data_IF_478267396498
#
_entry.id   IF_478267396498
#
_cell.length_a   1.000
_cell.length_b   1.000
_cell.length_c   1.000
_cell.angle_alpha   90.00
_cell.angle_beta   90.00
_cell.angle_gamma   90.00
#
_symmetry.space_group_name_H-M   'P 1'
#
loop_
_entity.id
_entity.type
_entity.pdbx_description
1 polymer ?
#
# COMPACT_ATOMS: atom_id res chain seq x y z
N UNK A 1 77.36 -14.48 4.30
CA UNK A 1 76.40 -12.36 4.16
C UNK A 1 75.65 -12.58 3.97
N UNK A 2 74.78 -12.11 4.92
CA UNK A 2 73.56 -11.56 4.10
C UNK A 2 72.64 -11.41 5.40
N UNK A 3 73.02 -10.96 6.94
CA UNK A 3 71.87 -10.87 7.61
C UNK A 3 70.75 -9.67 7.73
N UNK A 4 69.23 -10.99 7.43
CA UNK A 4 68.07 -9.98 6.91
C UNK A 4 67.98 -9.08 7.95
N UNK A 5 67.70 -7.49 7.83
CA UNK A 5 67.35 -6.77 8.37
C UNK A 5 65.80 -7.29 9.36
N UNK A 6 66.06 -7.47 10.12
CA UNK A 6 64.35 -7.55 11.37
C UNK A 6 63.72 -6.50 11.38
N UNK A 7 62.55 -6.78 10.87
CA UNK A 7 61.39 -5.76 10.95
C UNK A 7 61.07 -5.56 12.34
N UNK A 8 61.31 -4.30 12.95
CA UNK A 8 61.00 -4.17 14.17
C UNK A 8 59.30 -3.38 13.87
N UNK A 9 58.39 -4.28 13.38
CA UNK A 9 56.60 -3.72 13.25
C UNK A 9 56.71 -3.18 14.70
N UNK A 10 55.33 -2.91 14.63
CA UNK A 10 54.55 -2.16 15.80
C UNK A 10 54.35 -3.36 16.73
N UNK A 11 54.94 -2.50 18.50
CA UNK A 11 54.46 -3.98 19.25
C UNK A 11 53.49 -4.50 19.39
N UNK A 12 52.92 -5.73 19.36
CA UNK A 12 51.69 -6.56 19.46
C UNK A 12 50.76 -6.13 20.63
N UNK A 13 49.77 -5.37 20.74
CA UNK A 13 48.82 -4.82 21.46
C UNK A 13 48.21 -5.64 22.33
N UNK A 14 48.72 -6.18 23.21
CA UNK A 14 48.01 -7.38 23.78
C UNK A 14 46.98 -6.85 24.33
N UNK A 15 45.64 -7.30 23.96
CA UNK A 15 44.63 -6.45 24.06
C UNK A 15 43.86 -6.41 22.88
N UNK A 16 43.61 -6.37 22.11
CA UNK A 16 42.52 -6.54 20.81
C UNK A 16 41.89 -8.01 21.45
N UNK A 17 41.06 -7.30 22.30
CA UNK A 17 40.21 -8.07 22.24
C UNK A 17 39.26 -8.78 21.11
N UNK A 18 39.85 -10.00 20.10
CA UNK A 18 38.83 -10.02 18.92
C UNK A 18 37.57 -10.35 19.04
N UNK A 19 36.95 -10.58 20.49
CA UNK A 19 35.26 -10.41 20.36
C UNK A 19 34.78 -9.12 20.29
N UNK A 20 35.45 -8.03 20.11
CA UNK A 20 35.00 -6.63 19.85
C UNK A 20 35.33 -6.13 18.33
N UNK A 21 35.99 -6.60 17.36
CA UNK A 21 35.65 -6.75 15.85
C UNK A 21 34.53 -7.44 15.60
N UNK A 22 33.60 -8.00 16.23
CA UNK A 22 31.93 -8.62 15.89
C UNK A 22 30.92 -7.89 15.89
N UNK A 23 31.19 -6.48 15.90
CA UNK A 23 29.94 -5.81 16.00
C UNK A 23 30.28 -4.19 15.55
N UNK A 24 30.46 -4.34 14.11
CA UNK A 24 30.19 -3.26 12.69
C UNK A 24 28.35 -3.31 13.70
N UNK A 25 27.93 -2.10 13.89
CA UNK A 25 26.62 -1.99 14.41
C UNK A 25 25.78 -2.77 13.27
N UNK A 26 25.22 -3.60 13.75
CA UNK A 26 24.03 -4.71 13.11
C UNK A 26 22.88 -3.72 12.91
N UNK A 27 23.57 -4.42 11.53
CA UNK A 27 22.64 -3.44 10.44
C UNK A 27 21.14 -3.31 10.89
N UNK A 28 20.84 -2.14 11.09
CA UNK A 28 19.62 -2.26 12.25
C UNK A 28 18.52 -2.89 11.14
N UNK A 29 18.04 -4.03 12.25
CA UNK A 29 17.75 -5.10 11.58
C UNK A 29 16.61 -4.84 10.26
N UNK A 30 16.71 -4.70 8.90
CA UNK A 30 16.36 -3.28 7.91
C UNK A 30 14.78 -4.42 8.09
N UNK A 31 14.14 -3.07 8.85
CA UNK A 31 12.91 -2.87 9.15
C UNK A 31 11.83 -3.95 8.31
N UNK A 32 11.15 -4.62 8.83
CA UNK A 32 10.51 -6.13 8.13
C UNK A 32 9.19 -5.04 7.46
N UNK A 33 8.96 -5.58 6.52
CA UNK A 33 7.69 -5.42 5.65
C UNK A 33 6.88 -4.93 6.97
N UNK A 34 6.50 -6.31 7.84
CA UNK A 34 5.80 -6.04 9.11
C UNK A 34 6.05 -5.03 10.13
N UNK A 35 7.32 -4.09 10.07
CA UNK A 35 7.58 -3.22 10.95
C UNK A 35 7.36 -2.34 9.81
N UNK A 36 7.31 -2.12 9.06
CA UNK A 36 7.44 -0.57 8.35
C UNK A 36 6.15 -0.31 7.70
N UNK A 37 5.16 -1.37 7.23
CA UNK A 37 4.24 -1.66 7.00
C UNK A 37 3.23 -1.92 8.13
N UNK A 38 3.02 -1.85 9.22
CA UNK A 38 2.68 -1.95 10.26
C UNK A 38 0.92 -3.22 10.33
N UNK A 39 0.97 -4.59 9.52
CA UNK A 39 -0.05 -4.92 10.25
C UNK A 39 -1.29 -4.41 10.15
N UNK A 40 -1.64 -4.03 8.65
CA UNK A 40 -2.38 -3.23 7.94
C UNK A 40 -3.84 -3.62 7.65
N UNK A 41 -4.90 -3.28 7.53
CA UNK A 41 -6.37 -4.06 6.89
C UNK A 41 -5.92 -4.97 5.30
N UNK A 42 -4.87 -4.53 4.63
CA UNK A 42 -4.44 -5.94 3.89
C UNK A 42 -2.98 -6.47 4.53
N UNK A 43 -3.66 -8.00 4.55
CA UNK A 43 -2.91 -8.71 5.19
C UNK A 43 -1.71 -8.97 3.89
N UNK A 44 -1.61 -8.10 3.12
CA UNK A 44 -0.35 -8.06 2.22
C UNK A 44 1.05 -7.51 2.02
N UNK A 45 1.74 -8.14 1.67
CA UNK A 45 3.20 -7.34 2.10
C UNK A 45 3.52 -6.35 0.37
N UNK A 46 3.62 -5.39 0.55
CA UNK A 46 3.99 -4.64 -0.68
C UNK A 46 5.25 -5.36 -1.57
N UNK A 47 5.94 -6.49 -1.09
CA UNK A 47 6.77 -7.01 -2.20
C UNK A 47 5.96 -8.02 -2.76
N UNK A 48 5.12 -8.23 -2.27
CA UNK A 48 3.97 -9.30 -3.31
C UNK A 48 2.98 -8.58 -4.45
N UNK A 49 3.42 -7.08 -4.31
CA UNK A 49 2.45 -6.25 -4.97
C UNK A 49 2.94 -5.88 -6.06
N UNK A 50 3.70 -6.87 -7.52
CA UNK A 50 4.13 -6.71 -7.97
C UNK A 50 3.79 -6.40 -9.32
N UNK A 51 2.38 -6.41 -9.94
CA UNK A 51 1.71 -6.01 -10.90
C UNK A 51 1.01 -4.32 -10.53
N UNK A 52 0.21 -4.01 -11.85
CA UNK A 52 -0.52 -2.83 -11.86
C UNK A 52 -1.48 -2.98 -12.35
N UNK A 53 -2.84 -2.57 -11.90
CA UNK A 53 -4.33 -1.92 -12.34
C UNK A 53 -4.72 -0.84 -12.61
N UNK A 54 -5.24 -1.33 -13.65
CA UNK A 54 -5.11 0.48 -14.14
C UNK A 54 -6.60 1.31 -13.57
N UNK A 55 -6.60 2.70 -13.18
CA UNK A 55 -7.86 3.12 -13.06
C UNK A 55 -8.52 3.79 -14.30
N UNK A 56 -9.41 3.16 -15.02
CA UNK A 56 -10.13 3.60 -16.12
C UNK A 56 -10.93 5.41 -15.74
N UNK A 57 -10.27 5.93 -16.80
CA UNK A 57 -10.82 7.53 -16.85
C UNK A 57 -12.32 7.59 -16.94
N UNK A 58 -13.16 8.24 -16.32
CA UNK A 58 -14.46 8.60 -15.80
C UNK A 58 -15.16 7.44 -15.23
N UNK A 59 -14.37 6.27 -14.63
CA UNK A 59 -14.76 5.02 -13.54
C UNK A 59 -14.11 5.40 -11.88
N UNK A 60 -15.89 5.95 -11.17
CA UNK A 60 -15.13 5.24 -9.87
C UNK A 60 -14.48 3.50 -9.46
N UNK A 61 -13.49 3.21 -9.04
CA UNK A 61 -13.32 2.15 -8.59
C UNK A 61 -13.16 2.35 -7.19
N UNK A 62 -14.01 1.23 -6.48
CA UNK A 62 -13.46 0.75 -5.03
C UNK A 62 -13.10 -0.62 -4.88
N UNK A 63 -12.26 -0.69 -3.88
CA UNK A 63 -12.25 -1.83 -3.53
C UNK A 63 -11.87 -1.99 -1.75
N UNK A 64 -12.56 -3.26 -1.43
CA UNK A 64 -13.35 -3.13 -0.04
C UNK A 64 -12.30 -4.86 1.00
N UNK A 65 -12.01 -4.55 2.13
CA UNK A 65 -11.24 -5.50 2.60
C UNK A 65 -12.05 -5.54 4.25
N UNK A 66 -11.77 -6.38 4.98
CA UNK A 66 -12.60 -6.64 6.33
C UNK A 66 -11.36 -6.93 7.19
N UNK A 67 -11.59 -5.13 8.12
CA UNK A 67 -10.55 -5.34 9.12
C UNK A 67 -10.31 -6.29 10.15
N UNK A 68 -9.00 -7.10 10.56
CA UNK A 68 -9.14 -8.80 10.89
C UNK A 68 -8.85 -8.66 12.06
N UNK A 69 -8.46 -6.89 12.70
CA UNK A 69 -8.17 -6.43 14.32
C UNK A 69 -8.71 -5.46 14.13
N UNK A 70 -8.64 -5.17 15.81
CA UNK A 70 -8.78 -3.68 16.08
C UNK A 70 -7.54 -2.92 15.61
N UNK A 71 -7.32 -1.59 15.00
CA UNK A 71 -6.38 -0.40 14.71
C UNK A 71 -6.83 0.58 15.13
N UNK A 72 -5.45 1.64 15.85
CA UNK A 72 -5.63 3.09 15.32
C UNK A 72 -4.90 3.37 14.21
N UNK A 73 -5.41 3.84 13.01
CA UNK A 73 -4.51 4.51 11.83
C UNK A 73 -4.33 6.02 12.03
N UNK A 74 -2.90 6.10 11.20
CA UNK A 74 -2.87 7.76 10.69
C UNK A 74 -2.20 8.30 9.66
N UNK A 75 -2.39 6.84 8.81
CA UNK A 75 -1.97 7.28 7.33
C UNK A 75 -2.48 5.85 6.39
N UNK A 76 -2.63 6.38 5.23
CA UNK A 76 -3.11 5.40 4.39
C UNK A 76 -2.10 5.64 3.28
N UNK A 77 -2.01 4.26 2.64
CA UNK A 77 -1.01 3.79 1.71
C UNK A 77 -1.31 3.65 0.32
N UNK A 78 -1.44 4.18 -0.99
CA UNK A 78 -1.36 3.56 -1.82
C UNK A 78 0.05 3.33 -2.45
N UNK A 79 0.01 2.51 -3.73
CA UNK A 79 1.17 2.47 -4.46
C UNK A 79 1.04 3.17 -6.01
N UNK A 80 1.42 3.80 -6.68
CA UNK A 80 1.66 4.38 -7.92
C UNK A 80 2.60 3.32 -8.70
N UNK A 81 1.76 2.39 -9.15
CA UNK A 81 3.17 1.84 -10.34
C UNK A 81 3.33 2.22 -11.55
N UNK A 82 2.69 2.91 -12.36
CA UNK A 82 2.99 3.55 -13.69
C UNK A 82 2.25 4.83 -13.24
N UNK A 83 2.72 6.09 -13.80
CA UNK A 83 2.06 7.34 -13.70
C UNK A 83 0.81 7.69 -15.23
N UNK A 84 0.26 9.07 -14.46
CA UNK A 84 -0.90 9.41 -15.69
C UNK A 84 -0.41 10.12 -16.68
N UNK A 85 -1.19 10.48 -17.82
CA UNK A 85 -0.66 11.63 -19.12
C UNK A 85 -2.02 12.30 -19.39
N UNK A 86 -2.29 13.15 -19.21
CA UNK A 86 -3.35 14.11 -19.80
C UNK A 86 -4.52 13.91 -19.17
N UNK A 87 -4.78 13.41 -17.98
CA UNK A 87 -5.93 13.27 -17.38
C UNK A 87 -5.89 14.62 -16.83
N UNK A 88 -7.22 15.05 -16.44
CA UNK A 88 -7.67 16.21 -15.79
C UNK A 88 -7.72 16.35 -14.50
N UNK A 89 -7.82 15.35 -13.79
CA UNK A 89 -8.64 15.29 -11.96
C UNK A 89 -7.85 13.46 -11.89
N UNK A 90 -7.91 13.88 -10.40
CA UNK A 90 -7.92 12.47 -9.78
C UNK A 90 -8.31 12.56 -8.50
N UNK A 91 -9.02 11.65 -7.67
CA UNK A 91 -9.41 11.59 -6.42
C UNK A 91 -9.04 10.33 -5.73
N UNK A 92 -8.31 10.38 -4.71
CA UNK A 92 -8.76 8.94 -3.52
C UNK A 92 -8.80 9.39 -2.45
N UNK A 93 -10.07 8.28 -2.07
CA UNK A 93 -10.45 8.07 -0.73
C UNK A 93 -10.45 6.95 0.50
N UNK A 94 -10.49 7.06 1.50
CA UNK A 94 -10.36 6.28 2.36
C UNK A 94 -12.07 5.64 3.24
N UNK A 95 -12.36 4.89 3.02
CA UNK A 95 -13.55 4.95 3.64
C UNK A 95 -14.25 3.23 4.64
N UNK A 96 -14.56 3.67 6.13
CA UNK A 96 -14.83 2.69 7.00
C UNK A 96 -15.91 2.76 7.70
N UNK A 97 -16.41 1.60 7.42
CA UNK A 97 -18.10 1.62 8.42
C UNK A 97 -17.91 -0.01 8.77
N UNK A 98 -19.25 -0.54 9.50
CA UNK A 98 -19.18 -1.73 9.90
C UNK A 98 -19.31 -2.87 8.61
N UNK A 99 -19.86 -2.58 7.87
CA UNK A 99 -20.08 -3.30 6.56
C UNK A 99 -19.82 -3.32 5.57
N UNK A 100 -19.44 -3.78 4.01
CA UNK A 100 -19.34 -2.90 2.80
C UNK A 100 -20.66 -2.27 2.60
N UNK A 101 -22.14 -2.24 2.79
CA UNK A 101 -22.83 -1.46 2.75
C UNK A 101 -23.53 -0.31 3.25
N UNK A 102 -22.39 0.07 4.28
CA UNK A 102 -22.67 1.58 4.89
C UNK A 102 -21.15 1.81 5.32
N UNK A 103 -20.85 2.37 4.41
CA UNK A 103 -19.14 2.74 4.32
C UNK A 103 -19.30 4.48 4.13
N UNK A 104 -18.24 5.11 5.57
CA UNK A 104 -18.76 6.66 5.58
C UNK A 104 -17.12 7.18 5.01
N UNK A 105 -16.76 7.99 4.44
CA UNK A 105 -15.81 8.37 3.88
C UNK A 105 -14.70 9.36 5.20
N UNK A 106 -13.81 8.64 5.27
CA UNK A 106 -13.10 9.37 6.54
C UNK A 106 -11.73 10.18 6.04
N UNK A 107 -11.78 9.89 4.48
CA UNK A 107 -10.41 11.20 3.97
C UNK A 107 -10.94 11.14 2.54
N UNK A 108 -10.15 12.20 1.62
CA UNK A 108 -10.21 12.40 -0.02
C UNK A 108 -8.75 13.21 0.36
N UNK A 109 -7.74 12.67 -0.80
CA UNK A 109 -6.90 13.72 -1.02
C UNK A 109 -7.17 13.86 -2.96
N UNK A 110 -7.32 14.97 -3.30
CA UNK A 110 -7.35 15.35 -4.44
C UNK A 110 -6.18 15.89 -5.65
N UNK A 111 -5.80 15.65 -6.81
CA UNK A 111 -5.19 16.05 -7.83
C UNK A 111 -4.04 15.20 -8.16
N UNK A 112 -3.55 15.91 -9.24
CA UNK A 112 -3.07 14.94 -10.50
C UNK A 112 -1.70 14.51 -9.43
N UNK A 113 -1.14 15.48 -8.83
CA UNK A 113 0.14 15.71 -8.02
C UNK A 113 0.12 14.03 -7.53
N UNK A 114 -0.46 13.42 -6.67
CA UNK A 114 -0.55 12.15 -6.10
C UNK A 114 0.00 11.25 -7.37
N UNK A 115 -0.74 11.06 -8.41
CA UNK A 115 -0.07 10.13 -9.21
C UNK A 115 0.56 10.40 -10.41
N UNK A 116 1.40 11.74 -10.63
CA UNK A 116 2.29 12.33 -11.06
C UNK A 116 3.85 11.32 -11.17
N UNK A 117 4.10 10.58 -9.80
CA UNK A 117 5.68 10.12 -9.98
C UNK A 117 4.61 8.49 -9.83
N UNK A 118 5.53 7.45 -10.15
CA UNK A 118 5.51 6.28 -9.43
C UNK A 118 6.17 6.42 -7.85
N UNK A 119 5.48 5.41 -6.95
CA UNK A 119 6.37 5.23 -5.96
C UNK A 119 4.86 5.25 -4.79
N UNK A 120 5.34 5.13 -3.42
CA UNK A 120 4.28 5.41 -2.37
C UNK A 120 3.67 6.42 -2.28
N UNK A 121 2.64 6.41 -1.56
CA UNK A 121 1.49 7.58 -1.58
C UNK A 121 1.00 7.77 -0.20
N UNK A 122 0.99 8.68 0.78
CA UNK A 122 1.10 8.58 2.24
C UNK A 122 -0.11 9.44 1.83
N UNK A 123 -1.13 8.92 2.53
CA UNK A 123 -2.51 10.49 2.82
C UNK A 123 -3.00 9.71 4.45
N UNK A 124 -2.59 11.32 4.96
CA UNK A 124 -2.75 11.85 6.26
C UNK A 124 -4.26 11.38 6.42
N UNK A 125 -4.48 10.51 7.23
CA UNK A 125 -5.80 10.20 8.22
C UNK A 125 -6.02 10.98 9.46
N UNK A 126 -5.53 11.66 10.28
CA UNK A 126 -5.55 12.26 11.37
C UNK A 126 -5.54 11.04 12.65
N UNK A 127 -6.92 10.84 13.43
CA UNK A 127 -6.43 10.06 14.18
C UNK A 127 -8.01 8.91 13.42
N UNK A 128 -7.64 8.04 13.06
CA UNK A 128 -8.89 6.60 12.53
C UNK A 128 -8.77 5.59 13.34
N UNK A 129 -9.90 4.99 13.96
CA UNK A 129 -9.96 4.01 14.87
C UNK A 129 -11.02 3.10 13.48
N UNK A 130 -10.10 1.26 13.61
CA UNK A 130 -10.40 1.21 13.09
C UNK A 130 -11.32 -0.42 13.69
N UNK A 131 -12.49 -0.68 14.17
CA UNK A 131 -12.37 -2.19 14.99
C UNK A 131 -12.23 -3.07 13.87
N UNK A 132 -12.30 -4.40 14.60
CA UNK A 132 -12.52 -5.76 13.91
C UNK A 132 -13.94 -5.84 13.22
N UNK A 133 -13.75 -6.17 12.24
CA UNK A 133 -14.95 -6.50 11.42
C UNK A 133 -15.20 -5.64 10.55
N UNK A 134 -14.88 -4.50 11.01
CA UNK A 134 -15.28 -3.11 10.21
C UNK A 134 -14.88 -3.61 8.59
N UNK A 135 -15.44 -3.02 7.91
CA UNK A 135 -15.28 -2.64 6.28
C UNK A 135 -14.56 -1.48 6.23
N UNK A 136 -13.09 -1.72 5.78
CA UNK A 136 -12.25 -0.42 5.18
C UNK A 136 -12.16 -0.98 3.19
N UNK A 137 -12.46 0.35 2.58
CA UNK A 137 -12.52 0.59 1.92
C UNK A 137 -11.84 1.40 1.06
N UNK A 138 -10.77 1.38 -0.32
CA UNK A 138 -10.32 2.79 -0.97
C UNK A 138 -10.85 2.65 -1.98
N UNK A 139 -10.65 3.98 -2.97
CA UNK A 139 -12.11 4.91 -3.82
C UNK A 139 -10.86 5.23 -4.60
N UNK A 140 -10.74 4.90 -5.84
CA UNK A 140 -9.77 5.92 -7.06
C UNK A 140 -11.04 6.17 -7.46
N UNK A 141 -10.67 7.53 -8.17
CA UNK A 141 -11.68 7.96 -9.45
C UNK A 141 -10.31 9.03 -10.17
N UNK A 142 -10.64 8.74 -11.69
CA UNK A 142 -9.78 9.38 -12.69
C UNK A 142 -10.32 9.89 -13.26
N UNK A 143 -10.37 11.30 -13.87
CA UNK A 143 -11.43 11.97 -14.84
C UNK A 143 -10.36 12.87 -16.38
N UNK A 144 -11.17 13.01 -16.98
CA UNK A 144 -10.32 13.69 -18.52
C UNK A 144 -10.31 12.40 -19.43
N UNK A 145 -9.82 12.83 -20.57
CA UNK A 145 -9.16 11.90 -21.69
C UNK A 145 -7.23 11.74 -21.60
N UNK A 146 -6.93 10.80 -20.97
CA UNK A 146 -5.82 10.74 -21.09
C UNK A 146 -5.53 9.31 -20.54
N UNK A 147 -4.01 8.66 -20.53
CA UNK A 147 -3.52 7.79 -20.20
C UNK A 147 -3.58 7.10 -18.35
N UNK A 148 -4.69 6.46 -17.56
CA UNK A 148 -4.80 6.42 -16.72
C UNK A 148 -3.27 6.39 -15.50
N UNK A 149 -3.17 6.44 -14.25
CA UNK A 149 -1.91 5.58 -13.82
C UNK A 149 -2.83 4.14 -13.41
N UNK A 150 -1.72 3.09 -13.04
CA UNK A 150 -1.95 1.68 -12.80
C UNK A 150 -1.24 2.00 -11.04
N UNK A 151 -1.79 1.75 -10.21
CA UNK A 151 -1.99 1.17 -8.41
C UNK A 151 -1.28 0.05 -8.85
N UNK A 152 -0.56 -0.13 -8.01
CA UNK A 152 0.39 -1.51 -7.31
C UNK A 152 -1.24 -2.00 -6.85
N UNK A 153 -0.88 -3.70 -7.09
CA UNK A 153 -1.92 -4.73 -7.34
C UNK A 153 -0.98 -6.19 -7.17
N UNK A 154 -1.81 -7.00 -6.73
CA UNK A 154 -1.22 -8.61 -6.53
C UNK A 154 -1.14 -9.22 -7.61
N UNK A 155 -0.74 -9.82 -8.24
CA UNK A 155 -0.32 -10.71 -9.28
C UNK A 155 -1.97 -11.45 -9.17
N UNK A 156 -2.36 -11.36 -10.14
CA UNK A 156 -3.29 -12.62 -10.24
C UNK A 156 -2.78 -13.86 -10.68
N UNK A 157 -2.13 -14.73 -9.76
CA UNK A 157 -1.38 -16.13 -9.70
C UNK A 157 -2.45 -17.54 -10.00
N UNK A 158 -2.16 -17.64 -11.33
CA UNK A 158 -2.39 -19.19 -11.50
C UNK A 158 -1.05 -19.83 -10.95
N UNK A 159 -1.37 -20.78 -9.61
CA UNK A 159 -0.59 -21.57 -9.22
C UNK A 159 -0.53 -21.48 -7.73
N UNK A 160 -0.04 -23.18 -7.21
CA UNK A 160 -0.50 -23.92 -5.46
C UNK A 160 0.44 -22.90 -4.53
N UNK A 161 -0.51 -21.76 -4.38
CA UNK A 161 -0.02 -20.76 -2.93
C UNK A 161 -0.65 -19.92 -3.55
N UNK A 162 -1.82 -19.49 -4.10
CA UNK A 162 -2.69 -18.54 -4.89
C UNK A 162 -3.97 -18.17 -3.71
N UNK A 163 -3.93 -19.18 -2.81
CA UNK A 163 -5.18 -19.54 -1.62
C UNK A 163 -5.29 -18.10 -0.91
N UNK A 164 -6.28 -17.80 -0.36
CA UNK A 164 -6.70 -17.10 0.61
C UNK A 164 -5.99 -15.87 1.28
N UNK A 165 -6.44 -14.34 0.50
CA UNK A 165 -6.41 -13.34 1.15
C UNK A 165 -7.92 -13.82 2.12
N UNK A 166 -7.92 -13.71 3.65
CA UNK A 166 -8.67 -14.06 4.51
C UNK A 166 -10.48 -13.70 3.79
N UNK A 167 -11.25 -14.74 3.26
CA UNK A 167 -12.51 -14.55 2.91
C UNK A 167 -12.78 -14.17 1.62
N UNK A 168 -12.09 -14.64 0.51
CA UNK A 168 -11.99 -14.58 -0.72
C UNK A 168 -13.43 -14.45 -1.40
N UNK A 169 -14.31 -13.09 -1.14
CA UNK A 169 -15.01 -12.97 -2.77
C UNK A 169 -14.24 -11.44 -3.24
N UNK A 170 -13.50 -10.80 -4.00
CA UNK A 170 -13.04 -9.80 -3.90
C UNK A 170 -13.84 -9.31 -4.64
N UNK A 171 -14.52 -8.20 -4.07
CA UNK A 171 -15.09 -6.96 -3.41
C UNK A 171 -14.49 -5.68 -4.09
N UNK A 172 -14.29 -5.83 -5.13
CA UNK A 172 -14.42 -4.81 -6.03
C UNK A 172 -15.05 -4.25 -6.79
N UNK A 173 -15.00 -2.91 -6.70
CA UNK A 173 -16.58 -2.43 -8.14
C UNK A 173 -15.76 -1.04 -8.27
N UNK A 174 -17.00 -1.19 -9.51
CA UNK A 174 -16.87 -0.07 -10.60
C UNK A 174 -18.07 0.68 -10.92
N UNK A 175 -17.99 2.14 -11.40
CA UNK A 175 -19.67 2.41 -11.82
C UNK A 175 -18.88 3.85 -13.07
N UNK A 176 -19.35 4.06 -13.85
CA UNK A 176 -19.08 5.08 -14.74
C UNK A 176 -20.00 6.28 -14.38
N UNK A 177 -19.37 7.46 -14.90
CA UNK A 177 -20.05 8.53 -14.68
C UNK A 177 -20.37 9.14 -13.82
N UNK A 178 -19.32 8.76 -12.66
CA UNK A 178 -18.56 9.62 -11.56
C UNK A 178 -18.22 10.57 -12.28
N UNK A 179 -18.65 12.14 -11.30
CA UNK A 179 -17.56 12.90 -11.11
C UNK A 179 -16.95 13.04 -10.32
N UNK A 180 -16.28 14.12 -9.74
CA UNK A 180 -15.44 14.54 -8.87
C UNK A 180 -17.02 15.37 -7.69
N UNK A 181 -16.68 15.65 -6.27
CA UNK A 181 -15.75 14.74 -5.72
C UNK A 181 -16.46 13.31 -5.86
N UNK A 182 -15.67 12.66 -4.92
CA UNK A 182 -15.81 11.65 -3.98
C UNK A 182 -16.93 11.44 -3.34
N UNK A 183 -18.15 10.11 -3.56
CA UNK A 183 -19.46 10.40 -3.02
C UNK A 183 -19.10 10.64 -0.94
N UNK A 184 -19.95 11.36 -0.22
CA UNK A 184 -19.60 10.99 1.19
C UNK A 184 -19.93 9.48 1.96
N UNK A 185 -20.42 8.78 1.93
CA UNK A 185 -21.00 7.29 1.48
C UNK A 185 -21.15 6.59 0.38
N UNK A 186 -20.84 5.47 0.62
CA UNK A 186 -20.63 4.04 -0.13
C UNK A 186 -21.53 2.92 0.00
N UNK A 187 -22.68 2.45 -0.61
CA UNK A 187 -23.29 1.37 -0.55
C UNK A 187 -22.68 0.30 -1.59
N UNK A 188 -21.86 -0.74 -1.14
CA UNK A 188 -21.08 -0.94 -2.70
C UNK A 188 -21.68 -2.34 -2.81
N UNK A 189 -23.29 -2.63 -1.98
CA UNK A 189 -24.41 -3.70 -2.82
C UNK A 189 -25.58 -2.98 -3.43
N UNK A 190 -25.00 -1.80 -4.02
CA UNK A 190 -25.89 -1.18 -4.34
C UNK A 190 -25.92 -1.24 -6.53
N UNK A 191 -26.89 -1.59 -6.78
CA UNK A 191 -27.00 -2.06 -8.32
C UNK A 191 -26.65 -1.25 -9.13
N UNK A 192 -26.11 -0.16 -8.70
CA UNK A 192 -25.44 0.84 -9.89
C UNK A 192 -23.80 0.43 -9.79
N UNK A 193 -23.11 -0.35 -8.91
CA UNK A 193 -22.06 -1.23 -9.06
C UNK A 193 -22.23 -2.02 -9.87
N UNK A 194 -20.78 -2.19 -10.89
CA UNK A 194 -20.60 -3.31 -11.99
C UNK A 194 -19.25 -3.91 -10.87
N UNK A 195 -19.28 -5.43 -10.70
CA UNK A 195 -18.07 -6.12 -10.05
C UNK A 195 -17.02 -6.02 -10.87
N UNK A 196 -15.60 -5.33 -10.47
CA UNK A 196 -14.36 -5.60 -11.01
C UNK A 196 -13.80 -7.10 -10.00
N UNK A 197 -13.07 -7.28 -10.98
CA UNK A 197 -11.60 -8.97 -10.76
C UNK A 197 -10.31 -8.32 -10.42
N UNK A 198 -10.22 -6.30 -10.19
CA UNK A 198 -9.38 -5.74 -9.79
C UNK A 198 -8.90 -5.90 -8.18
N UNK A 199 -7.34 -6.14 -8.40
CA UNK A 199 -7.18 -6.57 -6.65
C UNK A 199 -5.72 -5.31 -6.15
N UNK A 200 -6.35 -4.30 -5.72
CA UNK A 200 -5.30 -2.99 -5.38
C UNK A 200 -5.37 -3.05 -3.99
N UNK A 201 -3.48 -2.66 -4.18
CA UNK A 201 -3.25 -2.76 -2.70
C UNK A 201 -3.62 -1.40 -2.14
N UNK A 202 -3.50 -1.68 -1.13
CA UNK A 202 -3.52 -0.39 -0.21
C UNK A 202 -3.20 -0.63 1.47
N UNK A 203 -2.95 0.63 1.78
CA UNK A 203 -2.35 0.07 3.84
C UNK A 203 -2.97 0.93 4.84
N UNK A 204 -3.00 0.87 5.88
CA UNK A 204 -3.85 1.60 7.09
C UNK A 204 -2.78 1.50 8.29
N UNK A 205 -1.75 2.76 8.57
CA UNK A 205 -0.55 2.84 9.49
C UNK A 205 -0.83 3.58 10.63
#
# INVERSE_FOLDING_TARGET
MAGALEYRGPVPVDGVDVATMGQLPTAEAQATDTTLYGDQVSTLRRADAIWGETLSPGYLTVWATIASRTLAATLAKFCVYAVHTGLTGFDFGVYVGPNVSSLDRKVTVSGLTWIATAGMKPVNLGALAVNRGDAVAFAGLTTGSGTAPRLASTTPTTGAGASALLNETPYSVYRSGQVAPLPLTLNLNDAVWTRANQKFWGSLR
#
